data_IF_322606641864
#
_entry.id   IF_322606641864
#
_cell.length_a   1.000
_cell.length_b   1.000
_cell.length_c   1.000
_cell.angle_alpha   90.00
_cell.angle_beta   90.00
_cell.angle_gamma   90.00
#
_symmetry.space_group_name_H-M   'P 1'
#
loop_
_entity.id
_entity.type
_entity.pdbx_description
1 polymer ?
#
# COMPACT_ATOMS: atom_id res chain seq x y z
N UNK A 1 -5.78 6.13 -13.03
CA UNK A 1 -6.34 6.59 -11.23
C UNK A 1 -5.40 8.25 -11.37
N UNK A 2 -6.89 9.06 -10.52
CA UNK A 2 -6.53 10.40 -10.14
C UNK A 2 -5.79 9.68 -8.20
N UNK A 3 -4.64 10.51 -8.43
CA UNK A 3 -3.92 10.72 -7.02
C UNK A 3 -4.57 11.70 -5.74
N UNK A 4 -5.10 12.69 -6.53
CA UNK A 4 -6.28 13.92 -6.07
C UNK A 4 -7.44 14.10 -7.09
N UNK A 5 -8.13 14.51 -6.39
CA UNK A 5 -9.79 15.14 -6.93
C UNK A 5 -9.89 16.55 -6.45
N UNK A 6 -11.10 16.65 -5.60
CA UNK A 6 -10.97 18.49 -5.70
C UNK A 6 -10.08 19.03 -4.70
N UNK A 7 -9.79 18.08 -3.75
CA UNK A 7 -9.00 18.58 -2.27
C UNK A 7 -7.27 18.55 -2.67
N UNK A 8 -6.54 19.71 -3.02
CA UNK A 8 -5.33 19.18 -3.27
C UNK A 8 -4.04 18.89 -2.45
N UNK A 9 -3.46 17.93 -2.24
CA UNK A 9 -2.11 17.77 -1.33
C UNK A 9 -1.03 18.22 -1.66
N UNK A 10 -1.12 19.08 -2.61
CA UNK A 10 0.32 19.79 -2.99
C UNK A 10 -0.27 21.35 -3.36
N UNK A 11 0.47 22.58 -3.47
CA UNK A 11 0.10 23.33 -4.29
C UNK A 11 0.35 23.79 -5.18
N UNK A 12 0.34 23.00 -6.32
CA UNK A 12 0.84 22.78 -7.45
C UNK A 12 0.38 21.16 -8.21
N UNK A 13 -0.44 20.46 -7.70
CA UNK A 13 -0.99 18.97 -7.74
C UNK A 13 -2.28 19.51 -8.85
N UNK A 14 -2.55 18.20 -9.14
CA UNK A 14 -3.87 17.80 -10.38
C UNK A 14 -5.20 18.41 -9.70
N UNK A 15 -5.24 18.34 -8.51
CA UNK A 15 -6.74 19.26 -8.36
C UNK A 15 -6.84 20.54 -8.59
N UNK A 16 -5.98 21.72 -9.23
CA UNK A 16 -5.91 22.98 -9.65
C UNK A 16 -6.95 22.52 -11.08
N UNK A 17 -6.58 21.12 -11.65
CA UNK A 17 -7.22 20.89 -13.32
C UNK A 17 -8.30 20.15 -12.69
N UNK A 18 -8.93 19.75 -11.58
CA UNK A 18 -9.76 18.38 -11.32
C UNK A 18 -11.24 18.66 -12.03
N UNK A 19 -11.73 20.04 -11.49
CA UNK A 19 -13.28 20.08 -11.67
C UNK A 19 -13.26 20.36 -13.65
N UNK A 20 -12.26 20.93 -14.13
CA UNK A 20 -12.49 20.64 -15.49
C UNK A 20 -12.06 19.93 -16.81
N UNK A 21 -11.06 18.35 -16.20
CA UNK A 21 -10.78 18.01 -16.84
C UNK A 21 -11.11 16.22 -16.37
N UNK A 22 -10.87 16.06 -15.25
CA UNK A 22 -11.28 15.20 -14.79
C UNK A 22 -12.28 13.90 -15.61
N UNK A 23 -13.60 14.20 -16.18
CA UNK A 23 -14.14 13.58 -17.12
C UNK A 23 -13.48 13.23 -18.59
N UNK A 24 -12.93 14.05 -18.87
CA UNK A 24 -11.79 14.06 -20.27
C UNK A 24 -11.15 12.93 -19.58
N UNK A 25 -10.00 13.25 -18.72
CA UNK A 25 -9.06 12.15 -18.40
C UNK A 25 -9.15 11.15 -18.38
N UNK A 26 -10.50 10.75 -17.46
CA UNK A 26 -10.58 9.34 -16.93
C UNK A 26 -11.29 8.86 -18.16
N UNK A 27 -12.15 9.37 -19.18
CA UNK A 27 -12.29 8.89 -20.76
C UNK A 27 -11.45 8.37 -21.21
N UNK A 28 -10.52 9.63 -21.82
CA UNK A 28 -9.05 9.08 -22.64
C UNK A 28 -8.32 7.75 -21.84
N UNK A 29 -8.21 7.81 -21.05
CA UNK A 29 -7.66 6.74 -20.16
C UNK A 29 -8.26 4.91 -20.12
N UNK A 30 -9.95 5.33 -19.99
CA UNK A 30 -10.55 3.90 -20.40
C UNK A 30 -10.63 3.42 -21.70
N UNK A 31 -10.90 5.10 -23.24
CA UNK A 31 -10.73 4.47 -24.33
C UNK A 31 -9.50 3.81 -24.55
N UNK A 32 -7.94 4.39 -24.29
CA UNK A 32 -6.94 3.95 -24.61
C UNK A 32 -6.74 2.25 -23.98
N UNK A 33 -7.31 2.33 -22.74
CA UNK A 33 -6.47 0.85 -22.46
C UNK A 33 -8.00 -0.10 -22.34
N UNK A 34 -8.76 0.21 -22.41
CA UNK A 34 -10.24 -0.90 -21.95
C UNK A 34 -9.83 -2.21 -23.39
N UNK A 35 -9.22 -2.27 -24.23
CA UNK A 35 -8.60 -3.19 -25.05
C UNK A 35 -7.79 -4.26 -24.83
N UNK A 36 -6.57 -3.69 -23.60
CA UNK A 36 -5.92 -4.47 -23.68
C UNK A 36 -6.10 -5.58 -22.46
N UNK A 37 -5.75 -6.72 -22.82
CA UNK A 37 -6.23 -7.52 -22.02
C UNK A 37 -5.54 -8.10 -20.52
N UNK A 38 -4.21 -7.07 -20.37
CA UNK A 38 -3.58 -7.08 -19.31
C UNK A 38 -4.79 -5.82 -17.80
N UNK A 39 -5.58 -5.30 -18.48
CA UNK A 39 -6.43 -3.89 -17.71
C UNK A 39 -7.40 -5.38 -17.09
N UNK A 40 -7.46 -5.15 -15.34
CA UNK A 40 -8.48 -6.35 -15.68
C UNK A 40 -9.45 -5.40 -14.27
N UNK A 41 -8.57 -4.11 -14.08
CA UNK A 41 -9.73 -3.41 -12.90
C UNK A 41 -9.48 -1.82 -13.40
N UNK A 42 -10.32 -0.96 -12.90
CA UNK A 42 -10.18 0.15 -12.78
C UNK A 42 -10.01 0.94 -11.43
N UNK A 43 -8.85 1.66 -11.38
CA UNK A 43 -8.82 2.75 -9.78
C UNK A 43 -8.93 4.22 -10.23
N UNK A 44 -10.54 4.50 -9.55
CA UNK A 44 -10.81 5.94 -10.11
C UNK A 44 -9.97 7.24 -8.87
N UNK A 45 -9.36 6.28 -8.32
CA UNK A 45 -8.15 7.63 -6.80
C UNK A 45 -7.65 6.78 -5.85
N UNK A 46 -6.27 6.95 -5.55
CA UNK A 46 -5.23 6.68 -4.82
C UNK A 46 -5.45 7.94 -3.11
N UNK A 47 -5.46 7.18 -2.57
CA UNK A 47 -5.47 8.37 -1.16
C UNK A 47 -6.50 9.39 -1.26
N UNK A 48 -6.83 9.68 -2.07
CA UNK A 48 -7.70 11.03 -2.10
C UNK A 48 -8.13 11.59 -1.13
N UNK A 49 -8.00 12.66 -0.69
CA UNK A 49 -8.62 13.43 0.69
C UNK A 49 -9.74 13.74 1.03
N UNK A 50 -10.68 13.21 -0.36
CA UNK A 50 -12.66 13.07 0.12
C UNK A 50 -12.92 11.97 0.70
N UNK A 51 -11.70 10.47 1.07
CA UNK A 51 -11.82 9.74 1.55
C UNK A 51 -12.53 9.81 3.33
N UNK A 52 -11.84 10.45 3.65
CA UNK A 52 -11.53 10.93 5.08
C UNK A 52 -13.16 11.45 5.94
N UNK A 53 -13.56 10.72 6.93
CA UNK A 53 -14.71 10.67 7.60
C UNK A 53 -14.80 11.36 8.30
N UNK A 54 -13.25 11.95 8.80
CA UNK A 54 -13.00 12.85 10.14
C UNK A 54 -13.70 13.87 10.31
N UNK A 55 -14.29 14.85 10.65
CA UNK A 55 -14.74 16.00 10.63
C UNK A 55 -13.62 17.23 10.22
N UNK A 56 -12.52 16.89 11.67
CA UNK A 56 -11.75 17.67 11.45
C UNK A 56 -10.71 17.49 10.09
N UNK A 57 -10.42 16.19 9.64
CA UNK A 57 -9.25 16.28 8.98
C UNK A 57 -9.35 16.78 7.44
N UNK A 58 -10.23 17.86 7.41
CA UNK A 58 -10.39 18.79 6.35
C UNK A 58 -9.44 20.52 6.46
N UNK A 59 -9.59 20.55 7.65
CA UNK A 59 -8.84 21.56 8.38
C UNK A 59 -7.21 21.51 8.36
N UNK A 60 -6.54 20.09 8.41
CA UNK A 60 -4.93 19.70 8.77
C UNK A 60 -4.64 19.45 7.76
N UNK A 61 -3.23 19.91 7.87
CA UNK A 61 -2.60 19.76 7.09
C UNK A 61 -2.13 17.87 6.75
N UNK A 62 -1.71 17.73 5.55
CA UNK A 62 -1.52 15.80 4.77
C UNK A 62 -1.06 15.19 6.20
N UNK A 63 0.20 15.65 6.87
CA UNK A 63 1.17 15.17 7.64
C UNK A 63 0.55 14.74 8.95
N UNK A 64 -0.44 15.98 9.50
CA UNK A 64 -1.63 15.83 10.50
C UNK A 64 -2.46 14.72 10.43
N UNK A 65 -3.38 15.62 9.23
CA UNK A 65 -4.55 14.03 9.03
C UNK A 65 -4.04 12.55 8.63
N UNK A 66 -2.79 12.29 8.02
CA UNK A 66 -2.32 10.94 8.24
C UNK A 66 -1.65 10.39 10.18
N UNK A 67 -1.34 11.46 10.20
CA UNK A 67 -1.26 11.16 11.85
C UNK A 67 -2.86 10.23 12.41
N UNK A 68 -3.49 11.05 12.59
CA UNK A 68 -4.89 10.70 13.01
C UNK A 68 -5.27 9.56 12.68
N UNK A 69 -5.03 9.02 10.88
CA UNK A 69 -5.84 8.04 10.49
C UNK A 69 -4.83 6.70 10.57
N UNK A 70 -3.14 6.69 10.71
CA UNK A 70 -2.60 5.61 11.13
C UNK A 70 -3.02 5.46 12.39
N UNK A 71 -2.54 6.12 13.36
CA UNK A 71 -2.69 6.01 14.88
C UNK A 71 -4.30 5.27 15.12
N UNK A 72 -5.29 5.32 14.58
CA UNK A 72 -6.43 4.85 14.82
C UNK A 72 -7.37 5.90 15.03
N UNK A 73 -8.67 6.40 14.63
CA UNK A 73 -9.74 7.82 15.59
C UNK A 73 -10.59 6.59 15.62
N UNK A 74 -11.24 6.73 17.01
CA UNK A 74 -12.83 6.50 17.14
C UNK A 74 -13.82 6.97 15.73
N UNK A 75 -14.55 6.29 15.43
CA UNK A 75 -15.78 6.51 14.44
C UNK A 75 -16.34 6.70 15.31
N UNK A 76 -17.40 8.05 14.69
CA UNK A 76 -17.99 8.47 15.63
C UNK A 76 -19.32 7.78 15.04
N UNK A 77 -20.28 6.85 15.46
CA UNK A 77 -21.37 6.10 16.22
C UNK A 77 -22.75 6.62 14.32
N UNK A 78 -22.47 7.76 15.24
CA UNK A 78 -23.43 8.75 14.25
C UNK A 78 -23.37 8.85 12.64
N UNK A 79 -21.99 8.53 12.47
CA UNK A 79 -21.46 8.90 10.91
C UNK A 79 -22.35 7.37 10.19
N UNK A 80 -22.43 6.47 10.87
CA UNK A 80 -22.51 4.95 10.39
C UNK A 80 -24.13 4.25 10.26
N UNK A 81 -24.79 5.77 11.03
CA UNK A 81 -26.37 5.51 10.94
C UNK A 81 -26.78 6.63 9.53
N UNK A 82 -26.24 7.53 9.33
CA UNK A 82 -26.21 8.86 8.73
C UNK A 82 -26.28 7.85 6.92
N UNK A 83 -27.24 7.83 6.35
CA UNK A 83 -27.34 7.31 5.17
C UNK A 83 -27.84 8.14 4.27
N UNK A 84 -27.45 9.56 3.97
CA UNK A 84 -27.50 10.63 3.61
C UNK A 84 -25.91 10.54 2.46
N UNK A 85 -25.87 10.66 1.34
CA UNK A 85 -24.74 11.02 0.79
C UNK A 85 -23.78 11.93 0.77
N UNK A 86 -22.70 11.92 1.59
CA UNK A 86 -21.75 13.22 1.36
C UNK A 86 -21.51 14.02 -0.26
N UNK A 87 -20.82 14.98 -0.67
CA UNK A 87 -20.28 15.68 -1.70
C UNK A 87 -19.48 14.49 -2.16
N UNK A 88 -18.92 14.02 -1.83
CA UNK A 88 -17.54 13.42 -1.98
C UNK A 88 -18.00 11.88 -2.21
N UNK A 89 -18.94 11.05 -1.44
CA UNK A 89 -19.42 10.34 -1.92
C UNK A 89 -20.45 10.33 -3.49
N UNK A 90 -20.94 11.31 -3.61
CA UNK A 90 -21.69 11.72 -5.09
C UNK A 90 -20.29 11.74 -5.46
N UNK A 91 -19.17 12.47 -5.93
CA UNK A 91 -18.08 12.61 -6.99
C UNK A 91 -17.64 10.97 -7.19
N UNK A 92 -17.40 10.31 -5.79
CA UNK A 92 -17.16 8.84 -6.42
C UNK A 92 -18.01 8.07 -7.05
N UNK A 93 -19.35 8.34 -7.10
CA UNK A 93 -20.80 8.15 -7.61
C UNK A 93 -20.27 8.55 -9.33
N UNK A 94 -20.02 9.82 -9.68
CA UNK A 94 -19.71 10.14 -10.77
C UNK A 94 -18.56 9.80 -11.57
N UNK A 95 -16.96 9.23 -10.98
CA UNK A 95 -16.23 9.16 -11.44
C UNK A 95 -16.72 7.24 -12.22
N UNK A 96 -17.22 6.62 -11.03
CA UNK A 96 -17.52 5.28 -11.52
C UNK A 96 -18.30 5.06 -12.35
N UNK A 97 -19.38 5.90 -12.91
CA UNK A 97 -20.28 6.28 -13.57
C UNK A 97 -19.67 6.63 -15.23
N UNK A 98 -18.31 6.87 -15.15
CA UNK A 98 -17.75 7.72 -16.27
C UNK A 98 -16.96 6.18 -16.65
N UNK A 99 -16.74 5.63 -15.78
CA UNK A 99 -16.05 4.03 -16.00
C UNK A 99 -16.81 3.21 -16.42
N UNK A 100 -18.12 3.08 -16.28
CA UNK A 100 -19.09 2.22 -16.25
C UNK A 100 -19.80 2.44 -17.46
N UNK A 101 -20.04 3.75 -17.80
CA UNK A 101 -20.30 3.87 -19.64
C UNK A 101 -19.26 3.62 -20.48
N UNK A 102 -17.79 3.71 -20.16
CA UNK A 102 -17.46 3.05 -21.37
C UNK A 102 -16.99 1.65 -21.22
N UNK A 103 -16.70 1.10 -20.23
CA UNK A 103 -16.01 -0.21 -19.73
C UNK A 103 -17.24 -0.97 -18.59
N UNK A 104 -18.18 -2.05 -19.64
CA UNK A 104 -19.17 -2.64 -18.56
C UNK A 104 -18.66 -3.50 -18.08
N UNK A 105 -17.62 -4.40 -18.37
CA UNK A 105 -16.92 -5.66 -18.24
C UNK A 105 -15.81 -5.92 -17.02
N UNK A 106 -15.09 -4.66 -16.65
CA UNK A 106 -13.93 -4.85 -15.31
C UNK A 106 -14.72 -3.81 -14.19
N UNK A 107 -14.31 -4.31 -13.10
CA UNK A 107 -14.96 -3.77 -11.65
C UNK A 107 -13.96 -2.63 -11.54
N UNK A 108 -14.53 -1.82 -10.60
CA UNK A 108 -14.08 -0.49 -10.30
C UNK A 108 -13.70 -0.35 -8.30
N UNK A 109 -12.27 0.20 -8.90
CA UNK A 109 -11.77 0.46 -7.46
C UNK A 109 -11.51 1.53 -6.88
N UNK A 110 -10.83 1.82 -5.46
CA UNK A 110 -10.00 3.01 -5.09
C UNK A 110 -8.92 2.73 -4.09
N UNK A 111 -7.97 3.09 -4.34
CA UNK A 111 -6.80 2.81 -2.91
C UNK A 111 -7.33 4.08 -1.65
N UNK A 112 -7.27 3.50 -0.32
CA UNK A 112 -7.83 4.04 0.20
C UNK A 112 -6.75 3.00 1.40
N UNK A 113 -6.61 4.89 2.73
CA UNK A 113 -5.52 4.33 3.75
C UNK A 113 -6.54 4.84 4.71
N UNK A 114 -8.27 5.11 4.54
CA UNK A 114 -8.60 5.26 5.53
C UNK A 114 -9.86 4.16 5.41
N UNK A 115 -9.64 3.20 6.12
CA UNK A 115 -10.15 1.57 5.64
C UNK A 115 -11.41 0.82 6.58
N UNK A 116 -11.80 2.39 6.88
CA UNK A 116 -13.42 1.98 8.25
C UNK A 116 -14.37 2.60 7.00
N UNK A 117 -15.77 1.71 7.19
CA UNK A 117 -16.93 2.02 7.14
C UNK A 117 -17.63 3.31 6.66
N UNK A 118 -16.60 5.01 7.84
CA UNK A 118 -17.27 5.87 7.28
C UNK A 118 -16.83 6.57 6.26
N UNK A 119 -15.56 5.76 6.05
CA UNK A 119 -15.09 6.45 4.54
C UNK A 119 -16.25 6.94 3.76
N UNK A 120 -16.06 8.03 3.29
CA UNK A 120 -16.74 8.77 1.97
C UNK A 120 -16.85 7.82 0.70
N UNK A 121 -15.57 7.23 -0.03
CA UNK A 121 -15.69 6.70 -0.98
C UNK A 121 -16.75 5.30 -0.71
N UNK A 122 -16.07 4.62 0.16
CA UNK A 122 -16.77 3.32 0.84
C UNK A 122 -18.42 3.53 0.94
N UNK A 123 -18.77 4.45 1.06
CA UNK A 123 -19.95 4.92 1.74
C UNK A 123 -21.16 5.11 0.51
N UNK A 124 -19.96 5.69 -0.68
CA UNK A 124 -20.62 5.88 -2.28
C UNK A 124 -21.46 4.81 -2.37
N UNK A 125 -21.13 3.51 -2.20
CA UNK A 125 -21.36 2.04 -2.54
C UNK A 125 -21.30 2.01 -4.30
N UNK A 126 -20.74 2.79 -5.09
CA UNK A 126 -20.22 2.65 -6.00
C UNK A 126 -18.73 1.85 -6.44
N UNK A 127 -18.08 1.69 -5.60
CA UNK A 127 -16.82 0.78 -5.67
C UNK A 127 -17.19 -1.02 -5.77
N UNK A 128 -16.88 -1.56 -6.78
CA UNK A 128 -17.20 -3.07 -6.69
C UNK A 128 -16.17 -3.77 -6.10
N UNK A 129 -14.87 -3.19 -5.87
CA UNK A 129 -13.96 -3.92 -5.11
C UNK A 129 -13.23 -2.56 -4.01
N UNK A 130 -13.35 -3.22 -2.96
CA UNK A 130 -12.62 -2.03 -1.74
C UNK A 130 -10.80 -1.89 -1.84
N UNK A 131 -10.41 -1.38 -2.63
CA UNK A 131 -8.86 -1.14 -2.18
C UNK A 131 -8.28 -0.56 -0.90
N UNK A 132 -7.63 -1.53 -0.15
CA UNK A 132 -6.90 -0.76 0.89
C UNK A 132 -5.08 -0.64 0.59
N UNK A 133 -4.92 0.34 1.00
CA UNK A 133 -3.65 0.88 1.17
C UNK A 133 -2.60 0.46 2.83
N UNK A 134 -1.94 -0.96 2.75
CA UNK A 134 -1.47 -1.60 4.20
C UNK A 134 -3.00 -1.10 4.93
N UNK A 135 -2.80 -1.01 6.25
CA UNK A 135 -3.49 -1.78 7.28
C UNK A 135 -3.56 -3.08 7.33
N UNK A 136 -3.12 -3.92 7.33
CA UNK A 136 -3.21 -5.49 7.84
C UNK A 136 -3.94 -5.40 8.48
N UNK A 137 -3.92 -5.47 9.59
CA UNK A 137 -4.84 -5.39 11.24
C UNK A 137 -6.02 -5.44 10.53
N UNK A 138 -6.64 -4.87 9.33
CA UNK A 138 -8.23 -4.91 9.08
C UNK A 138 -8.32 -6.05 7.80
N UNK A 139 -7.66 -6.68 7.42
CA UNK A 139 -8.03 -7.61 6.91
C UNK A 139 -8.53 -9.12 7.23
N UNK A 140 -8.71 -9.01 8.10
CA UNK A 140 -9.52 -10.23 9.40
C UNK A 140 -10.87 -9.25 9.38
N UNK A 141 -11.03 -8.35 10.25
CA UNK A 141 -12.29 -8.19 10.51
C UNK A 141 -12.99 -7.48 9.30
N UNK A 142 -13.10 -7.43 7.73
CA UNK A 142 -13.08 -6.73 6.56
C UNK A 142 -14.50 -7.27 6.49
N UNK A 143 -15.02 -8.74 5.83
CA UNK A 143 -16.38 -9.11 5.98
C UNK A 143 -17.32 -8.21 6.95
N UNK A 144 -16.83 -8.06 8.02
CA UNK A 144 -17.62 -7.49 9.28
C UNK A 144 -17.98 -6.16 9.26
N UNK A 145 -17.30 -5.56 8.35
CA UNK A 145 -17.06 -4.18 8.83
C UNK A 145 -18.08 -3.70 7.12
N UNK A 146 -17.73 -4.46 6.28
CA UNK A 146 -18.04 -4.78 4.88
C UNK A 146 -18.90 -5.56 4.29
N UNK A 147 -19.78 -5.91 4.81
CA UNK A 147 -20.57 -7.61 4.50
C UNK A 147 -21.01 -7.19 3.18
N UNK A 148 -20.98 -8.47 2.15
CA UNK A 148 -20.60 -8.56 0.49
C UNK A 148 -19.57 -8.14 -0.10
N UNK A 149 -18.92 -7.60 0.31
CA UNK A 149 -17.84 -6.51 -0.43
C UNK A 149 -16.69 -7.54 -0.65
N UNK A 150 -15.96 -7.16 -1.71
CA UNK A 150 -14.14 -7.52 -1.96
C UNK A 150 -13.06 -6.95 -1.52
N UNK A 151 -12.24 -7.22 -1.25
CA UNK A 151 -11.44 -6.47 -0.91
C UNK A 151 -10.02 -7.02 -2.04
N UNK A 152 -9.35 -5.77 -2.20
CA UNK A 152 -7.88 -5.87 -3.15
C UNK A 152 -7.02 -4.35 -2.20
N UNK A 153 -5.77 -5.39 -1.79
CA UNK A 153 -4.75 -4.63 -1.50
C UNK A 153 -4.27 -4.05 -2.23
N UNK A 154 -4.54 -2.50 -2.83
CA UNK A 154 -4.12 -1.67 -3.71
C UNK A 154 -2.83 -1.33 -3.37
N UNK A 155 -2.65 -1.28 -2.08
CA UNK A 155 -0.78 -0.98 -1.80
C UNK A 155 -0.35 -1.62 -0.73
N UNK A 156 0.37 -2.60 -0.70
CA UNK A 156 0.90 -3.58 0.17
C UNK A 156 2.15 -3.37 0.97
N UNK A 157 2.25 -3.82 2.43
CA UNK A 157 3.36 -3.98 2.81
C UNK A 157 3.91 -2.38 3.65
N UNK A 158 4.81 -1.78 2.76
CA UNK A 158 5.24 -0.59 3.16
C UNK A 158 6.89 -0.72 4.05
N UNK A 159 8.00 -2.15 3.87
CA UNK A 159 8.86 -2.68 4.43
C UNK A 159 9.66 -1.76 4.02
N UNK A 160 10.78 -1.51 4.89
CA UNK A 160 11.83 -1.02 4.71
C UNK A 160 12.79 -1.90 4.93
N UNK A 161 14.19 -1.89 3.34
CA UNK A 161 14.91 -2.58 3.15
C UNK A 161 15.88 -1.96 2.06
N UNK A 162 17.16 -2.64 2.92
CA UNK A 162 18.69 -1.75 2.03
C UNK A 162 19.18 -3.19 1.71
N UNK A 163 19.52 -3.35 0.37
CA UNK A 163 20.26 -4.97 -0.44
C UNK A 163 21.34 -4.76 0.23
N UNK A 164 21.40 -6.15 1.13
CA UNK A 164 22.82 -6.66 1.98
C UNK A 164 23.74 -5.92 2.87
N UNK A 165 22.22 -5.13 3.87
CA UNK A 165 22.50 -4.75 5.04
C UNK A 165 21.35 -5.35 5.79
N UNK A 166 21.91 -6.20 7.16
CA UNK A 166 21.14 -6.61 7.87
C UNK A 166 21.74 -6.30 9.33
N UNK A 167 20.64 -6.09 10.53
CA UNK A 167 20.57 -6.32 11.75
C UNK A 167 19.84 -7.63 12.88
N UNK A 168 20.70 -8.02 13.30
CA UNK A 168 20.62 -9.19 14.62
C UNK A 168 19.89 -8.86 15.90
N UNK A 169 18.94 -9.61 16.26
CA UNK A 169 18.28 -10.74 15.64
C UNK A 169 17.40 -10.44 14.65
N UNK A 170 17.16 -11.43 14.01
CA UNK A 170 16.73 -11.24 12.34
C UNK A 170 14.57 -11.71 12.92
N UNK A 171 14.36 -12.32 13.66
CA UNK A 171 13.50 -12.06 13.98
C UNK A 171 12.88 -10.77 15.12
N UNK A 172 13.78 -9.86 15.29
CA UNK A 172 13.21 -8.93 15.45
C UNK A 172 12.62 -7.87 14.34
N UNK A 173 11.48 -8.14 15.31
CA UNK A 173 10.72 -6.34 13.98
C UNK A 173 11.15 -5.35 14.55
N UNK A 174 11.58 -4.28 13.51
CA UNK A 174 12.26 -3.19 13.59
C UNK A 174 11.21 -1.99 13.34
N UNK A 175 10.27 -1.20 14.03
CA UNK A 175 9.33 -0.07 13.14
C UNK A 175 10.14 1.33 13.32
N UNK A 176 10.13 1.62 12.18
CA UNK A 176 10.64 2.65 11.99
C UNK A 176 10.24 4.16 11.10
N UNK A 177 9.94 5.22 11.83
CA UNK A 177 10.07 5.15 13.31
C UNK A 177 9.22 4.97 13.99
N UNK A 178 9.34 4.91 15.33
CA UNK A 178 8.52 3.59 16.38
C UNK A 178 6.73 3.88 16.15
N UNK A 179 6.55 5.66 16.02
CA UNK A 179 5.58 5.99 15.59
C UNK A 179 5.73 7.09 14.78
N UNK A 180 4.39 8.13 14.00
CA UNK A 180 4.82 9.06 13.15
C UNK A 180 5.35 10.50 14.31
N UNK A 181 4.64 10.58 14.95
CA UNK A 181 5.27 11.94 16.11
C UNK A 181 6.26 11.73 16.52
N UNK A 182 6.98 10.17 16.47
CA UNK A 182 9.13 10.49 16.53
C UNK A 182 9.73 10.78 16.01
N UNK A 183 10.80 11.89 15.54
CA UNK A 183 11.48 11.73 14.85
C UNK A 183 12.48 10.06 14.41
N UNK A 184 13.06 10.52 13.56
CA UNK A 184 13.43 8.81 13.41
C UNK A 184 15.15 9.67 12.62
N UNK A 185 16.23 9.14 13.25
CA UNK A 185 17.82 9.45 13.41
C UNK A 185 18.46 7.94 13.31
N UNK A 186 18.81 7.91 12.53
CA UNK A 186 19.53 6.35 12.13
C UNK A 186 21.14 7.26 11.35
N UNK A 187 22.39 6.81 11.84
CA UNK A 187 23.43 7.62 10.87
C UNK A 187 23.83 6.84 9.87
N UNK A 188 23.79 5.71 9.53
CA UNK A 188 23.70 4.88 8.49
C UNK A 188 22.67 4.84 7.29
N UNK A 189 21.04 5.76 7.63
CA UNK A 189 20.42 5.56 6.63
C UNK A 189 20.32 4.16 5.92
N UNK A 190 20.35 3.00 6.57
CA UNK A 190 20.39 2.15 6.34
C UNK A 190 18.94 1.19 7.07
N UNK A 191 18.35 -0.10 6.60
CA UNK A 191 17.26 -0.65 7.34
C UNK A 191 17.70 -2.53 6.92
N UNK A 192 17.29 -3.02 7.65
CA UNK A 192 17.29 -4.45 7.69
C UNK A 192 16.95 -5.07 6.25
N UNK A 193 17.37 -5.95 5.85
CA UNK A 193 17.66 -6.48 4.81
C UNK A 193 16.71 -7.90 4.66
N UNK A 194 16.05 -8.50 6.34
CA UNK A 194 15.64 -9.81 6.77
C UNK A 194 14.09 -9.85 6.26
N UNK A 195 13.31 -8.78 6.20
CA UNK A 195 12.00 -8.47 5.86
C UNK A 195 11.77 -8.10 7.53
N UNK A 196 12.45 -7.70 8.47
CA UNK A 196 11.70 -7.29 9.74
C UNK A 196 11.87 -6.02 10.08
N UNK A 197 11.76 -4.81 8.76
CA UNK A 197 11.27 -3.47 9.16
C UNK A 197 11.16 -2.84 8.22
N UNK A 198 10.02 -2.02 8.76
CA UNK A 198 8.76 -1.29 8.46
C UNK A 198 8.58 0.12 9.12
N UNK A 199 7.56 0.74 8.13
CA UNK A 199 6.93 1.90 9.17
C UNK A 199 5.78 1.73 9.69
N UNK A 200 5.57 2.63 10.48
CA UNK A 200 4.45 2.37 12.04
C UNK A 200 3.02 1.67 10.90
N UNK A 201 2.60 2.25 9.44
CA UNK A 201 1.58 2.23 9.07
C UNK A 201 1.74 0.84 8.21
N UNK A 202 2.88 -0.01 8.27
CA UNK A 202 2.53 -1.04 7.32
C UNK A 202 3.16 -2.48 7.81
N UNK A 203 3.67 -3.21 7.75
CA UNK A 203 4.37 -4.50 7.71
C UNK A 203 5.00 -5.30 7.16
N UNK A 204 5.45 -6.80 7.56
CA UNK A 204 6.47 -7.54 6.56
C UNK A 204 5.92 -7.55 5.33
N UNK A 205 6.76 -8.40 4.51
CA UNK A 205 6.34 -8.91 3.43
C UNK A 205 5.54 -10.15 3.81
N UNK A 206 6.09 -10.87 4.09
CA UNK A 206 5.89 -12.33 4.63
C UNK A 206 4.51 -12.43 5.21
N UNK A 207 4.40 -11.86 6.47
CA UNK A 207 3.50 -11.56 7.38
C UNK A 207 2.05 -10.67 6.11
N UNK A 208 2.54 -9.80 5.45
CA UNK A 208 1.29 -9.54 4.29
C UNK A 208 0.77 -10.75 3.39
N UNK A 209 1.99 -11.35 3.00
CA UNK A 209 1.31 -12.45 2.10
C UNK A 209 0.99 -13.38 2.31
N UNK A 210 1.30 -13.96 3.95
CA UNK A 210 0.29 -14.62 4.46
C UNK A 210 -1.01 -14.14 4.85
N UNK A 211 -1.02 -13.19 4.91
CA UNK A 211 -2.71 -12.78 5.10
C UNK A 211 -3.28 -12.75 3.89
N UNK A 212 -2.85 -12.02 2.88
CA UNK A 212 -3.31 -12.29 1.38
C UNK A 212 -3.96 -13.59 1.19
N UNK A 213 -2.55 -14.72 0.99
CA UNK A 213 -2.55 -15.92 0.37
C UNK A 213 -3.87 -17.08 1.99
N UNK A 214 -4.15 -17.13 2.87
CA UNK A 214 -5.20 -17.51 3.80
C UNK A 214 -6.01 -16.91 4.08
N UNK A 215 -6.83 -15.73 4.05
CA UNK A 215 -7.96 -15.17 4.00
C UNK A 215 -8.84 -15.06 2.18
N UNK A 216 -9.74 -16.04 2.12
CA UNK A 216 -10.24 -15.89 1.10
C UNK A 216 -11.03 -14.97 0.47
N UNK A 217 -10.96 -14.22 0.95
CA UNK A 217 -11.95 -12.38 0.90
C UNK A 217 -10.85 -11.23 0.16
N UNK A 218 -10.09 -11.42 0.73
CA UNK A 218 -7.93 -10.56 -0.28
C UNK A 218 -8.22 -11.53 -1.66
N UNK A 219 -8.62 -10.34 -2.31
CA UNK A 219 -8.36 -11.40 -3.85
C UNK A 219 -6.99 -10.89 -4.32
N UNK A 220 -6.01 -10.68 -3.56
CA UNK A 220 -4.89 -10.41 -4.16
C UNK A 220 -3.96 -9.25 -3.59
N UNK A 221 -2.95 -8.56 -4.12
CA UNK A 221 -2.20 -7.64 -3.70
C UNK A 221 -1.49 -6.67 -4.74
N UNK A 222 -0.75 -5.63 -4.54
CA UNK A 222 0.02 -5.02 -5.43
C UNK A 222 0.97 -4.34 -4.14
N UNK A 223 2.52 -4.79 -4.58
CA UNK A 223 3.57 -4.50 -3.61
C UNK A 223 3.86 -2.83 -3.54
N UNK A 224 3.84 -2.46 -2.36
CA UNK A 224 4.39 -1.28 -2.84
C UNK A 224 5.76 -1.44 -1.73
N UNK A 225 6.99 -1.06 -2.94
CA UNK A 225 6.80 -0.73 -4.13
C UNK A 225 7.62 -1.99 -4.80
N UNK A 226 7.47 -1.69 -6.33
CA UNK A 226 8.29 -3.19 -7.24
C UNK A 226 9.87 -2.87 -7.11
N UNK A 227 10.22 -1.36 -7.29
CA UNK A 227 11.16 -0.42 -7.33
C UNK A 227 11.57 0.46 -6.33
N UNK A 228 13.01 0.91 -5.74
CA UNK A 228 13.36 1.41 -4.81
C UNK A 228 13.00 3.21 -5.92
N UNK A 229 12.51 4.19 -5.43
CA UNK A 229 12.52 5.37 -6.26
C UNK A 229 13.15 6.90 -5.62
N UNK A 230 13.70 7.85 -6.26
CA UNK A 230 14.23 8.87 -6.20
C UNK A 230 12.70 9.54 -5.17
N UNK A 231 13.46 10.39 -4.21
CA UNK A 231 12.41 11.03 -3.65
C UNK A 231 12.12 10.25 -2.26
N UNK A 232 11.29 10.96 -1.72
CA UNK A 232 10.18 10.23 -0.11
C UNK A 232 10.90 8.83 0.42
N UNK A 233 12.50 9.54 1.00
CA UNK A 233 13.04 8.81 1.79
C UNK A 233 12.86 8.56 2.74
N UNK A 234 11.47 7.88 3.28
CA UNK A 234 10.81 7.98 4.61
C UNK A 234 11.91 6.29 5.00
N UNK A 235 12.26 6.53 6.32
CA UNK A 235 11.69 7.42 7.28
C UNK A 235 12.68 8.12 7.41
N UNK A 236 14.01 8.41 6.60
CA UNK A 236 15.00 9.12 6.84
C UNK A 236 14.33 10.82 6.21
N UNK A 237 15.28 11.50 6.50
CA UNK A 237 15.45 12.44 6.17
C UNK A 237 16.71 13.15 5.39
N UNK A 238 16.84 13.93 4.40
CA UNK A 238 17.95 14.29 4.19
C UNK A 238 19.61 13.72 5.05
N UNK A 239 20.66 13.31 4.46
CA UNK A 239 20.97 13.39 2.90
C UNK A 239 20.58 12.16 2.29
N UNK A 240 19.65 11.43 2.96
CA UNK A 240 18.81 9.92 2.37
C UNK A 240 17.97 10.76 0.91
N UNK A 241 17.84 9.90 -0.02
CA UNK A 241 17.31 10.57 -1.42
C UNK A 241 16.58 9.59 -2.19
N UNK A 242 16.49 8.64 -2.19
CA UNK A 242 15.94 7.37 -2.47
C UNK A 242 15.00 6.55 -1.46
N UNK A 243 14.03 5.77 -1.65
CA UNK A 243 13.09 5.27 -0.64
C UNK A 243 13.98 4.04 -0.86
N UNK A 244 13.65 3.06 0.97
CA UNK A 244 13.68 2.17 1.22
C UNK A 244 12.83 0.65 0.85
N UNK A 245 11.34 1.02 0.12
CA UNK A 245 10.31 0.28 -0.19
C UNK A 245 10.49 -0.80 -1.72
N UNK A 246 11.29 -0.40 -2.10
CA UNK A 246 11.17 -1.57 -3.18
C UNK A 246 12.05 -3.35 -2.99
N UNK A 247 11.35 -3.74 -3.80
CA UNK A 247 11.66 -5.38 -3.90
C UNK A 247 12.49 -5.26 -4.67
N UNK A 248 12.93 -4.45 -5.47
CA UNK A 248 14.48 -4.11 -6.37
C UNK A 248 15.00 -2.70 -6.24
N UNK A 249 15.86 -2.80 -5.66
CA UNK A 249 17.01 -1.45 -5.36
C UNK A 249 16.89 -0.75 -6.78
N UNK A 250 17.16 0.82 -6.76
CA UNK A 250 17.79 1.50 -7.90
C UNK A 250 18.59 1.14 -9.23
N UNK A 251 19.32 0.30 -8.68
CA UNK A 251 20.19 -0.10 -9.86
C UNK A 251 19.51 -1.26 -10.46
N UNK A 252 18.62 -1.76 -10.34
CA UNK A 252 17.53 -3.18 -10.44
C UNK A 252 18.00 -4.44 -10.07
N UNK A 253 18.80 -4.18 -9.20
CA UNK A 253 18.89 -5.16 -8.08
C UNK A 253 17.97 -5.83 -7.52
N UNK A 254 17.69 -7.21 -7.17
CA UNK A 254 16.60 -8.16 -6.30
C UNK A 254 17.39 -7.73 -5.20
N UNK A 255 16.29 -7.30 -3.97
CA UNK A 255 16.86 -7.71 -2.68
C UNK A 255 16.13 -9.01 -2.09
N UNK A 256 16.35 -9.08 -1.22
CA UNK A 256 15.77 -10.87 -0.62
C UNK A 256 14.84 -11.04 -0.30
N UNK A 257 13.65 -10.07 -0.24
CA UNK A 257 12.25 -10.74 -0.58
C UNK A 257 11.65 -10.41 -1.85
N UNK A 258 12.21 -10.35 -2.43
CA UNK A 258 11.90 -10.73 -4.08
C UNK A 258 11.98 -11.88 -4.77
N UNK A 259 13.09 -12.45 -3.80
CA UNK A 259 12.97 -14.18 -4.00
C UNK A 259 11.73 -15.04 -2.93
N UNK A 260 11.64 -14.50 -2.24
CA UNK A 260 10.43 -14.52 -1.70
C UNK A 260 9.34 -14.83 -2.11
N UNK A 261 8.67 -13.44 -3.16
CA UNK A 261 7.64 -13.52 -3.84
C UNK A 261 7.68 -14.50 -5.26
N UNK A 262 9.19 -14.64 -5.76
CA UNK A 262 9.51 -15.20 -6.90
C UNK A 262 8.96 -17.07 -6.31
N UNK A 263 9.48 -17.71 -5.38
CA UNK A 263 9.12 -18.52 -4.60
C UNK A 263 7.72 -19.02 -4.40
N UNK A 264 7.03 -18.01 -4.50
CA UNK A 264 5.28 -17.55 -4.23
C UNK A 264 4.53 -17.42 -5.50
N UNK A 265 5.37 -17.27 -6.01
CA UNK A 265 3.96 -16.67 -7.07
C UNK A 265 4.45 -17.36 -8.63
N UNK A 266 5.71 -18.08 -8.55
CA UNK A 266 6.14 -19.00 -9.75
C UNK A 266 6.23 -20.45 -9.85
N UNK A 267 6.47 -21.08 -10.51
CA UNK A 267 6.61 -22.38 -10.97
C UNK A 267 8.23 -22.63 -11.02
N UNK A 268 9.22 -21.36 -11.42
CA UNK A 268 10.56 -21.47 -11.45
C UNK A 268 11.13 -21.98 -9.89
N UNK A 269 12.38 -22.78 -10.31
CA UNK A 269 12.48 -23.41 -9.28
C UNK A 269 13.38 -21.77 -8.42
N UNK A 270 13.72 -22.03 -7.60
CA UNK A 270 14.00 -20.82 -6.51
C UNK A 270 14.58 -21.22 -5.25
N UNK A 271 15.84 -21.19 -4.98
CA UNK A 271 16.61 -21.52 -3.42
C UNK A 271 17.28 -20.09 -3.82
N UNK A 272 16.87 -19.10 -2.73
CA UNK A 272 17.62 -17.57 -2.15
C UNK A 272 18.13 -18.25 -0.79
N UNK A 273 19.65 -18.20 -0.52
CA UNK A 273 20.14 -18.10 0.68
C UNK A 273 20.59 -16.65 0.93
N UNK A 274 20.52 -16.56 2.02
CA UNK A 274 20.73 -14.96 2.48
C UNK A 274 21.26 -14.71 4.45
N UNK A 275 21.96 -14.05 4.82
CA UNK A 275 22.41 -13.11 4.26
C UNK A 275 23.98 -13.27 3.47
N UNK A 276 24.85 -12.35 2.77
CA UNK A 276 25.60 -12.61 2.66
C UNK A 276 27.04 -13.08 3.37
N UNK A 277 28.42 -13.45 2.68
CA UNK A 277 28.80 -14.44 4.01
C UNK A 277 30.47 -13.28 4.22
N UNK A 278 30.19 -11.59 4.48
CA UNK A 278 30.98 -10.95 4.57
C UNK A 278 30.45 -10.91 5.79
N UNK A 279 30.89 -11.58 7.01
CA UNK A 279 31.56 -10.94 8.41
C UNK A 279 32.21 -11.21 8.71
N UNK A 280 32.73 -11.04 10.05
CA UNK A 280 34.38 -11.33 10.97
C UNK A 280 33.64 -12.38 11.81
N UNK A 281 34.72 -12.90 12.18
CA UNK A 281 35.11 -13.94 12.83
C UNK A 281 34.47 -13.83 14.26
N UNK A 282 33.67 -14.80 14.75
CA UNK A 282 32.70 -14.68 16.03
C UNK A 282 31.38 -13.96 16.06
N UNK A 283 31.11 -13.46 14.56
CA UNK A 283 29.84 -12.81 14.96
C UNK A 283 28.79 -13.68 14.46
N UNK A 284 27.11 -13.54 15.58
CA UNK A 284 26.25 -14.40 14.89
C UNK A 284 26.05 -13.75 13.82
N UNK A 285 24.99 -14.72 12.91
CA UNK A 285 24.47 -14.47 11.62
C UNK A 285 23.41 -15.97 11.34
N UNK A 286 21.79 -14.80 11.36
CA UNK A 286 20.94 -15.64 11.52
C UNK A 286 21.12 -16.07 9.74
N UNK A 287 20.90 -17.26 9.25
CA UNK A 287 21.23 -17.74 7.84
C UNK A 287 19.23 -18.21 7.35
N UNK A 288 18.60 -17.49 6.40
CA UNK A 288 17.42 -17.59 6.03
C UNK A 288 17.66 -18.51 4.72
N UNK A 289 16.58 -19.23 4.15
CA UNK A 289 16.38 -19.23 2.54
C UNK A 289 14.82 -19.11 2.37
N UNK A 290 14.75 -18.67 1.25
CA UNK A 290 13.65 -18.68 0.30
C UNK A 290 13.90 -19.81 -0.91
N UNK A 291 12.47 -20.43 -0.83
CA UNK A 291 13.07 -21.55 -1.78
C UNK A 291 11.17 -22.37 -1.89
N UNK A 292 11.34 -22.63 -3.34
CA UNK A 292 10.21 -23.40 -3.56
C UNK A 292 10.43 -25.07 -4.29
N UNK A 293 9.56 -25.97 -4.99
CA UNK A 293 9.41 -27.21 -5.59
C UNK A 293 10.44 -27.85 -4.87
N UNK A 294 10.89 -28.15 -3.31
CA UNK A 294 11.90 -28.96 -3.00
C UNK A 294 11.24 -29.57 -1.49
N UNK A 295 11.19 -30.54 -0.75
CA UNK A 295 10.94 -30.80 0.37
C UNK A 295 12.01 -30.77 1.29
N UNK A 296 13.50 -30.51 1.35
CA UNK A 296 14.37 -30.06 1.87
C UNK A 296 15.50 -28.95 1.40
N UNK A 297 15.68 -28.36 1.71
CA UNK A 297 17.09 -27.60 2.18
C UNK A 297 18.24 -28.12 3.32
N UNK A 298 19.16 -28.08 2.52
CA UNK A 298 20.47 -28.54 3.26
C UNK A 298 21.51 -27.49 2.71
N UNK A 299 22.63 -26.91 3.92
CA UNK A 299 23.40 -25.89 4.08
C UNK A 299 24.72 -27.05 4.38
#
# INVERSE_FOLDING_TARGET
>A
SFDMWERRKSPYDYARYFAEWHERDLTDEILRDRNHASVFMWSIGNEVLEQWSHADATELDLQAANLILNAGHAIDPALLKDTTLSRQSLITRHLAAIVKRLDTSRVVTAGCNEVNPANHLFRSDALDVLGFNSHERYFEPFLRNFPGKKLIVSESTSALMTRGYYEMPSDHIYIRPESWDKPFEAPEHVCSSYDNCHVPWGSTHEKTWHLVKTLPHVSGLFVWTGFDYLGEPTPYWWPSRSSFFGIVDLAGFPKDVYYMYKSEWTDEPVLHIFPHWNWKEGEPVDIWAYYNNADEVEL
#
